data_IF_906206754483
#
_entry.id   IF_906206754483
#
_cell.length_a   1.000
_cell.length_b   1.000
_cell.length_c   1.000
_cell.angle_alpha   90.00
_cell.angle_beta   90.00
_cell.angle_gamma   90.00
#
_symmetry.space_group_name_H-M   'P 1'
#
loop_
_entity.id
_entity.type
_entity.pdbx_description
1 polymer ?
2 polymer ?
3 non-polymer ?
4 non-polymer ?
5 non-polymer ?
6 non-polymer ?
7 water ?
#
# COMPACT_ATOMS: atom_id res chain seq x y z
N UNK A 1 -3.09 -3.45 15.49
CA UNK A 1 -2.52 -2.87 14.29
C UNK A 1 -1.88 -3.89 13.37
N UNK A 2 -1.80 -3.55 12.08
CA UNK A 2 -1.13 -4.42 11.11
C UNK A 2 0.29 -4.72 11.57
N UNK A 3 1.03 -3.68 11.94
CA UNK A 3 2.41 -3.85 12.38
C UNK A 3 2.48 -4.69 13.65
N UNK A 4 1.57 -4.46 14.60
CA UNK A 4 1.62 -5.16 15.88
C UNK A 4 1.49 -6.66 15.70
N UNK A 5 0.72 -7.11 14.71
CA UNK A 5 0.41 -8.52 14.57
C UNK A 5 1.17 -9.22 13.45
N UNK A 6 1.78 -8.48 12.52
CA UNK A 6 2.47 -9.09 11.40
C UNK A 6 3.94 -8.71 11.28
N UNK A 7 4.40 -7.67 11.98
CA UNK A 7 5.84 -7.41 12.01
C UNK A 7 6.52 -8.08 13.19
N UNK A 8 5.75 -8.50 14.20
CA UNK A 8 6.29 -9.27 15.31
C UNK A 8 6.13 -10.77 15.10
N UNK A 9 5.00 -11.20 14.56
CA UNK A 9 4.73 -12.61 14.28
C UNK A 9 4.33 -12.78 12.82
N UNK A 10 4.50 -14.00 12.31
CA UNK A 10 4.22 -14.26 10.91
C UNK A 10 2.71 -14.24 10.69
N UNK A 11 2.30 -13.86 9.49
CA UNK A 11 0.88 -13.73 9.18
C UNK A 11 0.52 -14.57 7.96
N UNK A 12 -0.60 -15.28 8.07
CA UNK A 12 -1.12 -16.04 6.95
C UNK A 12 -1.79 -15.09 5.96
N UNK A 13 -2.05 -15.62 4.76
CA UNK A 13 -2.76 -14.84 3.76
C UNK A 13 -4.18 -14.51 4.22
N UNK A 14 -4.79 -15.41 4.99
CA UNK A 14 -6.11 -15.14 5.55
C UNK A 14 -6.07 -14.02 6.59
N UNK A 15 -5.03 -13.98 7.42
CA UNK A 15 -4.94 -12.92 8.42
C UNK A 15 -4.79 -11.54 7.78
N UNK A 16 -4.03 -11.45 6.69
CA UNK A 16 -3.85 -10.15 6.03
C UNK A 16 -5.13 -9.70 5.35
N UNK A 17 -5.96 -10.64 4.89
CA UNK A 17 -7.19 -10.29 4.20
C UNK A 17 -8.14 -9.52 5.10
N UNK A 18 -8.04 -9.70 6.42
CA UNK A 18 -8.87 -8.93 7.34
C UNK A 18 -8.62 -7.43 7.23
N UNK A 19 -7.49 -7.03 6.66
CA UNK A 19 -7.16 -5.63 6.46
C UNK A 19 -7.56 -5.12 5.08
N UNK A 20 -8.28 -5.92 4.30
CA UNK A 20 -8.78 -5.50 3.01
C UNK A 20 -10.05 -4.66 3.16
N UNK A 21 -10.45 -4.03 2.07
CA UNK A 21 -11.69 -3.27 2.04
C UNK A 21 -12.84 -4.15 1.58
N UNK B 1 12.40 1.15 14.86
CA UNK B 1 12.07 2.20 13.91
C UNK B 1 12.41 1.77 12.48
N UNK B 2 13.70 1.53 12.24
CA UNK B 2 14.14 1.06 10.93
C UNK B 2 13.59 -0.34 10.65
N UNK B 3 13.66 -1.23 11.64
CA UNK B 3 13.09 -2.56 11.49
C UNK B 3 11.60 -2.49 11.18
N UNK B 4 10.87 -1.59 11.85
CA UNK B 4 9.44 -1.46 11.61
C UNK B 4 9.15 -0.89 10.23
N UNK B 5 10.01 0.00 9.73
CA UNK B 5 9.80 0.57 8.41
C UNK B 5 10.05 -0.46 7.31
N UNK B 6 11.09 -1.29 7.45
CA UNK B 6 11.36 -2.29 6.43
C UNK B 6 10.23 -3.31 6.34
N UNK B 7 9.69 -3.74 7.48
CA UNK B 7 8.57 -4.67 7.47
C UNK B 7 7.34 -4.04 6.82
N UNK B 8 7.08 -2.76 7.11
CA UNK B 8 5.93 -2.09 6.53
C UNK B 8 5.94 -2.11 5.01
N UNK B 9 7.13 -1.96 4.41
CA UNK B 9 7.23 -1.99 2.95
C UNK B 9 6.75 -3.32 2.39
N UNK B 10 7.14 -4.43 3.03
CA UNK B 10 6.71 -5.75 2.56
C UNK B 10 5.24 -6.01 2.88
N UNK B 11 4.79 -5.61 4.07
CA UNK B 11 3.38 -5.75 4.42
C UNK B 11 2.51 -5.04 3.41
N UNK B 12 2.92 -3.83 3.03
CA UNK B 12 2.15 -3.00 2.11
C UNK B 12 2.07 -3.66 0.73
N UNK B 13 3.15 -4.31 0.30
CA UNK B 13 3.12 -5.04 -0.96
C UNK B 13 2.24 -6.28 -0.85
N UNK B 14 2.33 -7.01 0.26
CA UNK B 14 1.53 -8.21 0.46
C UNK B 14 0.04 -7.89 0.46
N UNK B 15 -0.37 -6.88 1.23
CA UNK B 15 -1.77 -6.45 1.22
C UNK B 15 -2.24 -6.14 -0.19
N UNK B 16 -1.39 -5.50 -0.99
CA UNK B 16 -1.77 -5.16 -2.36
C UNK B 16 -2.14 -6.41 -3.16
N UNK B 17 -1.41 -7.51 -2.94
CA UNK B 17 -1.67 -8.73 -3.69
C UNK B 17 -2.90 -9.46 -3.18
N UNK B 18 -3.06 -9.55 -1.86
CA UNK B 18 -4.18 -10.31 -1.30
C UNK B 18 -5.50 -9.62 -1.59
N UNK B 19 -5.58 -8.31 -1.33
CA UNK B 19 -6.86 -7.62 -1.43
C UNK B 19 -7.32 -7.45 -2.87
N UNK B 20 -6.39 -7.33 -3.82
CA UNK B 20 -6.78 -7.22 -5.21
C UNK B 20 -7.60 -5.96 -5.48
N UNK B 21 -8.72 -6.14 -6.19
CA UNK B 21 -9.54 -5.00 -6.60
C UNK B 21 -10.21 -4.32 -5.41
N UNK B 22 -10.47 -5.06 -4.33
CA UNK B 22 -11.12 -4.47 -3.16
C UNK B 22 -10.28 -3.37 -2.53
N UNK B 23 -8.96 -3.42 -2.68
CA UNK B 23 -8.08 -2.45 -2.06
C UNK B 23 -7.88 -2.72 -0.58
N UNK B 24 -7.16 -1.81 0.08
CA UNK B 24 -6.80 -2.01 1.47
C UNK B 24 -6.49 -0.66 2.12
N UNK B 25 -6.18 -0.72 3.41
CA UNK B 25 -5.81 0.44 4.22
C UNK B 25 -4.58 0.10 5.05
N UNK B 26 -3.63 1.03 5.12
CA UNK B 26 -2.43 0.86 5.92
C UNK B 26 -2.25 2.07 6.82
N UNK B 27 -2.28 1.84 8.13
CA UNK B 27 -2.01 2.89 9.12
C UNK B 27 -1.03 2.34 10.15
N UNK B 28 0.21 2.85 10.21
CA UNK B 28 1.19 2.42 11.20
C UNK B 28 0.99 3.10 12.55
N UNK C 1 -8.99 8.77 -9.68
CA UNK C 1 -8.32 7.68 -9.00
C UNK C 1 -6.81 7.75 -9.10
N UNK C 2 -6.14 7.12 -8.14
CA UNK C 2 -4.67 7.08 -8.14
C UNK C 2 -4.15 6.46 -9.44
N UNK C 3 -4.67 5.28 -9.80
CA UNK C 3 -4.20 4.60 -11.00
C UNK C 3 -4.50 5.43 -12.25
N UNK C 4 -5.73 5.96 -12.34
CA UNK C 4 -6.12 6.71 -13.53
C UNK C 4 -5.26 7.95 -13.73
N UNK C 5 -4.81 8.58 -12.65
CA UNK C 5 -4.12 9.86 -12.74
C UNK C 5 -2.61 9.73 -12.59
N UNK C 6 -2.11 8.56 -12.19
CA UNK C 6 -0.67 8.35 -12.03
C UNK C 6 -0.09 7.17 -12.80
N UNK C 7 -0.92 6.26 -13.33
CA UNK C 7 -0.39 5.21 -14.20
C UNK C 7 -0.43 5.60 -15.67
N UNK C 8 -1.33 6.50 -16.05
CA UNK C 8 -1.36 6.98 -17.43
C UNK C 8 -0.24 7.99 -17.67
N UNK C 9 -0.09 8.95 -16.77
CA UNK C 9 0.98 9.93 -16.81
C UNK C 9 1.72 9.88 -15.48
N UNK C 10 2.98 10.33 -15.50
CA UNK C 10 3.82 10.23 -14.32
C UNK C 10 3.36 11.21 -13.24
N UNK C 11 3.57 10.82 -11.98
CA UNK C 11 3.18 11.61 -10.82
C UNK C 11 4.39 11.83 -9.92
N UNK C 12 4.53 13.06 -9.44
CA UNK C 12 5.56 13.38 -8.47
C UNK C 12 5.16 12.88 -7.08
N UNK C 13 6.13 12.89 -6.16
CA UNK C 13 5.83 12.53 -4.78
C UNK C 13 4.83 13.50 -4.16
N UNK C 14 4.89 14.77 -4.55
CA UNK C 14 3.91 15.74 -4.07
C UNK C 14 2.52 15.42 -4.60
N UNK C 15 2.42 14.99 -5.86
CA UNK C 15 1.12 14.59 -6.40
C UNK C 15 0.58 13.37 -5.66
N UNK C 16 1.46 12.44 -5.28
CA UNK C 16 1.03 11.24 -4.58
C UNK C 16 0.58 11.53 -3.15
N UNK C 17 1.13 12.58 -2.52
CA UNK C 17 0.80 12.86 -1.12
C UNK C 17 -0.68 13.15 -0.91
N UNK C 18 -1.37 13.64 -1.93
CA UNK C 18 -2.80 13.94 -1.78
C UNK C 18 -3.63 12.70 -1.49
N UNK C 19 -3.11 11.51 -1.77
CA UNK C 19 -3.80 10.26 -1.47
C UNK C 19 -3.45 9.71 -0.10
N UNK C 20 -2.71 10.46 0.70
CA UNK C 20 -2.42 10.02 2.06
C UNK C 20 -3.62 10.32 2.96
N UNK C 21 -3.62 9.69 4.13
CA UNK C 21 -4.63 9.98 5.14
C UNK C 21 -4.09 10.98 6.16
N UNK D 1 -4.47 -4.11 -18.01
CA UNK D 1 -4.74 -4.97 -16.85
C UNK D 1 -3.43 -5.37 -16.17
N UNK D 2 -2.59 -6.10 -16.89
CA UNK D 2 -1.28 -6.48 -16.35
C UNK D 2 -0.42 -5.24 -16.16
N UNK D 3 -0.40 -4.35 -17.15
CA UNK D 3 0.33 -3.09 -17.02
C UNK D 3 -0.19 -2.28 -15.84
N UNK D 4 -1.51 -2.23 -15.66
CA UNK D 4 -2.09 -1.46 -14.57
C UNK D 4 -1.78 -2.09 -13.21
N UNK D 5 -1.73 -3.42 -13.15
CA UNK D 5 -1.42 -4.09 -11.89
C UNK D 5 0.03 -3.86 -11.49
N UNK D 6 0.95 -3.93 -12.45
CA UNK D 6 2.35 -3.70 -12.14
C UNK D 6 2.58 -2.26 -11.68
N UNK D 7 1.89 -1.31 -12.31
CA UNK D 7 2.01 0.09 -11.89
C UNK D 7 1.49 0.28 -10.47
N UNK D 8 0.36 -0.36 -10.14
CA UNK D 8 -0.18 -0.24 -8.80
C UNK D 8 0.79 -0.69 -7.72
N UNK D 9 1.57 -1.74 -7.99
CA UNK D 9 2.54 -2.22 -7.02
C UNK D 9 3.56 -1.14 -6.67
N UNK D 10 4.04 -0.40 -7.66
CA UNK D 10 4.99 0.68 -7.40
C UNK D 10 4.28 1.86 -6.75
N UNK D 11 3.07 2.17 -7.22
CA UNK D 11 2.27 3.23 -6.64
C UNK D 11 2.06 3.01 -5.15
N UNK D 12 1.75 1.77 -4.78
CA UNK D 12 1.46 1.43 -3.40
C UNK D 12 2.72 1.55 -2.53
N UNK D 13 3.88 1.19 -3.07
CA UNK D 13 5.13 1.36 -2.33
C UNK D 13 5.49 2.83 -2.16
N UNK D 14 5.30 3.63 -3.21
CA UNK D 14 5.59 5.06 -3.13
C UNK D 14 4.74 5.74 -2.07
N UNK D 15 3.43 5.46 -2.07
CA UNK D 15 2.56 5.98 -1.02
C UNK D 15 3.10 5.65 0.37
N UNK D 16 3.63 4.44 0.54
CA UNK D 16 4.15 4.03 1.84
C UNK D 16 5.25 4.97 2.33
N UNK D 17 6.14 5.40 1.44
CA UNK D 17 7.25 6.25 1.84
C UNK D 17 6.81 7.68 2.09
N UNK D 18 5.97 8.22 1.21
CA UNK D 18 5.55 9.61 1.31
C UNK D 18 4.66 9.82 2.52
N UNK D 19 3.66 8.95 2.70
CA UNK D 19 2.66 9.17 3.74
C UNK D 19 3.24 8.93 5.13
N UNK D 20 4.20 8.02 5.26
CA UNK D 20 4.84 7.80 6.54
C UNK D 20 3.87 7.31 7.61
N UNK D 21 3.94 7.94 8.78
CA UNK D 21 3.13 7.51 9.92
C UNK D 21 1.65 7.78 9.69
N UNK D 22 1.31 8.79 8.88
CA UNK D 22 -0.09 9.09 8.62
C UNK D 22 -0.82 7.93 7.95
N UNK D 23 -0.10 7.10 7.20
CA UNK D 23 -0.73 6.00 6.51
C UNK D 23 -1.48 6.49 5.28
N UNK D 24 -2.19 5.57 4.65
CA UNK D 24 -2.91 5.90 3.42
C UNK D 24 -4.03 4.89 3.19
N UNK D 25 -4.78 5.13 2.13
CA UNK D 25 -5.91 4.32 1.70
C UNK D 25 -5.69 4.04 0.22
N UNK D 26 -5.87 2.79 -0.20
CA UNK D 26 -5.68 2.44 -1.61
C UNK D 26 -6.91 1.71 -2.12
N UNK D 27 -7.56 2.29 -3.12
CA UNK D 27 -8.71 1.68 -3.79
C UNK D 27 -8.46 1.73 -5.29
N UNK D 28 -8.27 0.59 -5.95
CA UNK D 28 -8.06 0.54 -7.40
C UNK D 28 -9.37 0.61 -8.19
X LIG E 1 3.65 -11.29 4.64
X LIG E 1 3.71 -11.58 6.00
X LIG E 1 4.46 -10.75 6.82
X LIG E 1 5.16 -9.66 6.34
X LIG E 1 5.09 -9.39 4.98
X LIG E 1 4.35 -10.20 4.13
X LIG E 1 4.52 -11.06 8.24
X LIG E 1 2.94 -12.04 3.79
X LIG E 1 5.60 -11.18 8.75
X LIG E 1 3.47 -11.18 8.83
X LIG F 1 14.81 -6.51 7.02
X LIG F 1 14.23 -6.25 5.50
X LIG F 1 13.83 -6.06 4.42
X LIG G 1 13.30 -5.64 2.47
X LIG H 1 9.44 14.93 -1.17
X LIG H 1 10.54 14.97 -0.56
X LIG H 1 8.31 14.90 -0.65
X LIG H 1 9.53 14.92 -2.70
X LIG I 1 5.98 7.36 -8.30
X LIG I 1 5.06 7.49 -9.34
X LIG I 1 4.52 6.34 -9.89
X LIG I 1 4.85 5.07 -9.45
X LIG I 1 5.76 4.96 -8.42
X LIG I 1 6.32 6.09 -7.84
X LIG I 1 3.56 6.49 -10.98
X LIG I 1 6.55 8.42 -7.71
X LIG I 1 3.20 7.61 -11.27
X LIG I 1 3.17 5.49 -11.53
X LIG J 1 7.86 -3.46 -11.69
#
# INVERSE_FOLDING_TARGET
GIVEQCCTSICSLYQLENYCN
FVNQHLCGSHLVEALYLVCGERGFFYTPKT
GIVEQCCTSICSLYQLENYCN
FVNQHLCGSHLVEALYLVCGERGFFYTPKT
ZCQ C1 C2 C3 C4 C5 C6 N1 O1 O2 O3
SCN S C N
ZN ZN
ACT C O OXT CH3
ZCQ C1 C2 C3 C4 C5 C6 N1 O1 O2 O3
ZN ZN
#
